data_IF_915297890671
#
_entry.id   IF_915297890671
#
_cell.length_a   1.000
_cell.length_b   1.000
_cell.length_c   1.000
_cell.angle_alpha   90.00
_cell.angle_beta   90.00
_cell.angle_gamma   90.00
#
_symmetry.space_group_name_H-M   'P 1'
#
loop_
_entity.id
_entity.type
_entity.pdbx_description
1 polymer ?
#
# COMPACT_ATOMS: atom_id res chain seq x y z
N UNK A 1 -2.75 -2.31 -0.96
CA UNK A 1 -3.15 -2.00 0.84
C UNK A 1 -1.28 -3.20 0.90
N UNK A 2 -1.27 -4.56 -0.18
CA UNK A 2 -0.04 -5.08 -0.50
C UNK A 2 1.12 -4.16 -0.48
N UNK A 3 0.60 -3.52 -1.48
CA UNK A 3 1.98 -2.59 -2.22
C UNK A 3 2.53 -1.38 -1.71
N UNK A 4 1.92 -1.37 -0.80
CA UNK A 4 2.20 -0.08 0.61
C UNK A 4 3.07 -0.98 2.13
N UNK A 5 2.37 -1.73 2.28
CA UNK A 5 2.99 -2.15 3.65
C UNK A 5 3.93 -3.29 3.12
N UNK A 6 3.75 -4.17 1.96
CA UNK A 6 4.90 -5.50 1.86
C UNK A 6 5.74 -4.78 0.49
N UNK A 7 4.76 -4.97 -0.06
CA UNK A 7 5.51 -5.18 -1.83
C UNK A 7 6.77 -4.48 -2.37
N UNK A 8 8.30 -5.53 -2.17
CA UNK A 8 9.29 -4.89 -2.40
C UNK A 8 9.60 -6.15 -3.56
N UNK A 9 10.64 -5.98 -4.65
CA UNK A 9 11.02 -6.93 -5.28
C UNK A 9 12.41 -6.70 -5.42
N UNK A 10 13.27 -7.18 -4.74
CA UNK A 10 15.09 -6.89 -4.63
C UNK A 10 15.56 -7.82 -5.56
N UNK A 11 17.09 -7.74 -6.43
CA UNK A 11 17.31 -8.18 -7.06
C UNK A 11 19.01 -7.90 -6.54
N UNK A 12 19.55 -9.18 -6.48
CA UNK A 12 20.80 -9.31 -6.63
C UNK A 12 21.66 -10.27 -7.45
N UNK A 13 23.06 -9.96 -7.70
CA UNK A 13 23.89 -10.43 -8.88
C UNK A 13 23.12 -11.24 -9.93
N UNK A 14 21.82 -10.53 -10.38
CA UNK A 14 21.08 -10.01 -11.61
C UNK A 14 20.23 -11.18 -11.42
N UNK A 15 20.16 -11.66 -10.50
CA UNK A 15 18.78 -12.55 -10.16
C UNK A 15 17.50 -11.48 -9.08
N UNK A 16 16.36 -12.28 -9.62
CA UNK A 16 15.40 -11.35 -8.22
C UNK A 16 15.58 -12.88 -7.13
N UNK A 17 15.64 -11.98 -5.95
CA UNK A 17 15.66 -12.88 -5.03
C UNK A 17 14.32 -13.58 -4.33
N UNK A 18 13.02 -12.84 -4.39
CA UNK A 18 11.86 -13.23 -4.10
C UNK A 18 11.03 -14.23 -4.96
N UNK A 19 10.53 -15.50 -4.36
CA UNK A 19 10.52 -16.72 -5.40
C UNK A 19 8.72 -17.03 -5.35
N UNK A 20 7.86 -16.43 -4.24
CA UNK A 20 6.80 -17.04 -4.18
C UNK A 20 6.04 -16.20 -2.99
N UNK A 21 4.89 -16.32 -2.17
CA UNK A 21 4.51 -15.95 -1.59
C UNK A 21 4.79 -15.65 -0.01
N UNK A 22 5.91 -17.21 0.54
CA UNK A 22 6.40 -16.50 1.47
C UNK A 22 7.67 -15.51 1.77
N UNK A 23 8.24 -15.17 0.49
CA UNK A 23 9.18 -14.07 0.66
C UNK A 23 9.00 -13.16 -0.28
N UNK A 24 7.68 -13.25 -0.88
CA UNK A 24 6.91 -11.80 -1.43
C UNK A 24 5.76 -11.71 -0.75
N UNK A 25 5.38 -11.45 0.07
CA UNK A 25 3.95 -11.57 1.04
C UNK A 25 3.16 -10.33 0.37
N UNK A 26 2.07 -10.98 0.66
CA UNK A 26 0.64 -10.65 0.04
C UNK A 26 0.36 -10.48 1.22
N UNK A 27 -0.51 -9.09 1.20
CA UNK A 27 -2.08 -9.18 2.28
C UNK A 27 -2.89 -10.35 2.47
N UNK A 28 -2.83 -10.79 3.32
CA UNK A 28 -4.08 -12.21 3.84
C UNK A 28 -5.40 -11.28 4.47
N UNK A 29 -6.43 -12.38 3.99
CA UNK A 29 -7.92 -11.88 4.47
C UNK A 29 -8.19 -10.97 6.39
N UNK A 30 -7.05 -11.91 7.03
CA UNK A 30 -6.74 -11.05 8.75
C UNK A 30 -6.05 -10.01 8.68
N UNK A 31 -5.56 -9.35 7.51
CA UNK A 31 -4.46 -7.66 7.57
C UNK A 31 -5.39 -6.47 6.67
N UNK A 32 -6.75 -7.47 6.41
CA UNK A 32 -7.60 -6.51 6.00
C UNK A 32 -8.62 -5.58 5.99
N UNK A 33 -8.11 -4.32 6.50
CA UNK A 33 -8.84 -3.29 6.80
C UNK A 33 -10.30 -3.35 6.51
N UNK A 34 -11.34 -2.90 7.39
CA UNK A 34 -12.71 -2.22 6.92
C UNK A 34 -13.02 -1.58 6.07
N UNK A 35 -13.40 -1.97 5.02
CA UNK A 35 -13.32 -1.13 3.50
C UNK A 35 -14.47 -0.44 3.56
N UNK A 36 -14.82 0.91 3.32
CA UNK A 36 -16.30 1.46 2.67
C UNK A 36 -16.23 2.22 1.55
N UNK A 37 -17.14 2.13 0.42
CA UNK A 37 -16.99 3.01 -1.10
C UNK A 37 -18.30 3.39 -1.20
N UNK A 38 -18.11 4.31 -1.37
CA UNK A 38 -19.02 5.36 -2.10
C UNK A 38 -18.94 6.05 -3.29
N UNK A 39 -19.95 6.11 -4.03
CA UNK A 39 -20.02 6.11 -6.20
C UNK A 39 -20.32 7.77 -5.82
N UNK A 40 -19.19 8.54 -6.26
CA UNK A 40 -19.84 9.91 -6.41
C UNK A 40 -20.84 9.94 -8.00
N UNK A 41 -22.14 10.55 -7.55
CA UNK A 41 -23.09 10.79 -9.04
C UNK A 41 -22.00 11.53 -10.12
N UNK A 42 -22.28 11.26 -11.40
CA UNK A 42 -21.57 12.03 -12.36
C UNK A 42 -22.69 12.09 -13.83
N UNK A 43 -22.71 13.14 -14.26
CA UNK A 43 -23.17 13.12 -15.73
C UNK A 43 -22.22 13.44 -16.78
N UNK A 44 -20.89 13.03 -16.54
CA UNK A 44 -20.17 12.80 -17.53
C UNK A 44 -20.06 11.51 -18.44
N UNK A 45 -19.48 11.53 -19.48
CA UNK A 45 -19.13 10.51 -20.19
C UNK A 45 -18.48 9.42 -19.02
N UNK A 46 -19.13 8.02 -19.30
CA UNK A 46 -18.29 6.41 -18.49
C UNK A 46 -16.70 6.55 -18.44
N UNK A 47 -15.96 6.28 -17.53
CA UNK A 47 -14.81 6.12 -17.83
C UNK A 47 -14.37 4.72 -16.94
N UNK A 48 -12.65 4.41 -16.58
CA UNK A 48 -12.62 2.95 -16.32
C UNK A 48 -12.60 3.72 -14.75
N UNK A 49 -12.86 2.15 -14.13
CA UNK A 49 -13.00 2.07 -12.64
C UNK A 49 -11.79 1.60 -12.04
N UNK A 50 -11.45 0.65 -12.77
CA UNK A 50 -10.55 -0.23 -12.07
C UNK A 50 -8.83 0.08 -11.41
N UNK A 51 -8.55 1.23 -12.01
CA UNK A 51 -7.52 1.58 -11.75
C UNK A 51 -7.41 3.12 -10.74
N UNK A 52 -8.40 3.53 -10.51
CA UNK A 52 -8.43 5.09 -10.14
C UNK A 52 -8.54 4.93 -8.38
N UNK A 53 -8.98 3.84 -8.09
CA UNK A 53 -9.15 3.84 -6.26
C UNK A 53 -8.07 3.41 -5.50
N UNK A 54 -6.83 2.65 -6.51
CA UNK A 54 -5.60 2.16 -6.27
C UNK A 54 -4.22 3.25 -5.77
N UNK A 55 -4.40 4.32 -6.88
CA UNK A 55 -2.93 5.58 -6.66
C UNK A 55 -3.47 6.04 -5.22
N UNK A 56 -4.43 6.30 -4.73
CA UNK A 56 -4.63 7.24 -3.27
C UNK A 56 -4.43 6.12 -2.34
N UNK A 57 -3.87 4.99 -2.03
CA UNK A 57 -4.40 4.05 -0.56
C UNK A 57 -2.79 3.98 -0.08
N UNK A 58 -1.61 4.39 -1.23
CA UNK A 58 -0.55 4.23 -0.27
C UNK A 58 -0.13 5.58 0.05
N UNK A 59 -0.77 6.58 -0.28
CA UNK A 59 -0.25 7.82 0.13
C UNK A 59 -1.47 8.22 1.50
N UNK A 60 -2.46 7.96 1.37
CA UNK A 60 -3.62 7.87 2.54
C UNK A 60 -2.99 7.28 3.65
N UNK A 61 -2.82 5.99 3.51
CA UNK A 61 -2.01 4.89 4.93
C UNK A 61 -0.70 5.70 5.33
N UNK A 62 0.69 6.67 4.82
CA UNK A 62 1.38 7.05 4.71
C UNK A 62 1.13 8.37 5.73
N UNK A 63 -0.07 9.22 5.28
CA UNK A 63 -0.64 10.52 5.80
C UNK A 63 -1.39 9.83 7.14
N UNK A 64 -2.06 8.89 7.25
CA UNK A 64 -2.54 8.44 8.29
C UNK A 64 -1.49 7.95 9.86
N UNK A 65 -0.22 7.42 8.76
CA UNK A 65 0.88 7.06 9.75
C UNK A 65 1.75 8.26 10.47
N UNK A 66 1.98 9.74 9.82
CA UNK A 66 2.25 10.17 9.81
C UNK A 66 1.27 11.51 10.93
N UNK A 67 0.13 11.31 10.82
CA UNK A 67 -0.68 11.69 11.86
C UNK A 67 -0.69 10.92 13.34
N UNK A 68 -0.25 9.91 13.29
CA UNK A 68 -0.19 9.16 14.39
C UNK A 68 1.07 9.12 15.31
N UNK A 69 1.89 9.20 14.41
CA UNK A 69 3.11 8.81 15.14
C UNK A 69 4.03 9.96 14.75
N UNK A 70 3.76 11.11 14.01
CA UNK A 70 4.87 12.48 13.68
C UNK A 70 5.80 11.76 12.63
N UNK A 71 6.00 10.40 12.08
CA UNK A 71 6.92 9.96 11.13
C UNK A 71 6.54 10.26 9.69
N UNK A 72 7.57 10.85 9.06
CA UNK A 72 7.22 10.74 7.61
C UNK A 72 7.62 9.70 6.56
N UNK A 73 7.13 8.48 6.12
CA UNK A 73 7.37 7.82 5.45
C UNK A 73 7.45 8.16 3.80
N UNK A 74 8.89 7.82 3.04
CA UNK A 74 9.17 8.60 1.61
C UNK A 74 9.63 7.40 0.74
N UNK A 75 9.69 6.63 1.32
CA UNK A 75 9.87 5.06 0.78
C UNK A 75 9.19 3.93 1.39
N UNK A 76 8.97 2.78 0.36
CA UNK A 76 7.96 1.90 0.47
C UNK A 76 8.70 0.41 0.16
N UNK A 77 8.55 -0.51 0.87
CA UNK A 77 7.08 -0.59 1.74
C UNK A 77 7.18 -0.36 3.30
N UNK A 78 6.13 0.18 3.63
CA UNK A 78 6.10 0.35 5.43
C UNK A 78 6.82 -0.46 6.13
N UNK A 79 6.38 -1.57 6.06
CA UNK A 79 7.03 -2.75 6.96
C UNK A 79 8.49 -2.12 7.09
N UNK A 80 9.39 -1.88 6.69
CA UNK A 80 10.55 -1.31 6.48
C UNK A 80 11.01 0.00 7.25
N UNK A 81 9.88 0.28 8.20
CA UNK A 81 10.29 1.56 8.75
C UNK A 81 9.99 1.20 10.39
N UNK A 82 10.06 2.01 11.23
CA UNK A 82 10.15 1.66 12.61
C UNK A 82 9.18 2.97 12.61
N UNK A 83 8.02 2.54 13.50
CA UNK A 83 6.45 2.97 13.20
C UNK A 83 6.62 3.64 14.93
N UNK A 84 7.42 3.18 15.94
CA UNK A 84 7.34 3.93 17.38
C UNK A 84 7.53 5.78 17.49
N UNK A 85 6.42 6.38 18.40
CA UNK A 85 6.83 7.43 18.52
C UNK A 85 8.06 8.00 18.44
N UNK A 86 8.05 9.11 18.00
CA UNK A 86 9.39 10.37 18.10
C UNK A 86 9.28 10.88 19.70
#
# INVERSE_FOLDING_TARGET
MSLALYGEITAKQGAIEQSNYHDYPVMRIGAAPETHVHIVESKELSGGVGEPGQPPVAPALCNAIYAATGKRIRELPVSKHNLAKA
#
